data_IF_123958182309
#
_entry.id   IF_123958182309
#
_cell.length_a   1.000
_cell.length_b   1.000
_cell.length_c   1.000
_cell.angle_alpha   90.00
_cell.angle_beta   90.00
_cell.angle_gamma   90.00
#
_symmetry.space_group_name_H-M   'P 1'
#
loop_
_entity.id
_entity.type
_entity.pdbx_description
1 polymer ?
#
# COMPACT_ATOMS: atom_id res chain seq x y z
N UNK A 1 56.85 47.55 18.18
CA UNK A 1 56.87 48.78 17.57
C UNK A 1 55.15 48.73 17.37
N UNK A 2 54.81 49.50 18.18
CA UNK A 2 54.33 50.96 18.86
C UNK A 2 53.73 51.61 17.00
N UNK A 3 52.29 51.41 17.70
CA UNK A 3 51.02 52.85 17.37
C UNK A 3 51.04 53.59 16.46
N UNK A 4 49.75 54.22 16.04
CA UNK A 4 48.89 54.77 16.72
C UNK A 4 47.61 54.57 16.47
N UNK A 5 47.11 54.71 17.55
CA UNK A 5 45.56 55.33 16.89
C UNK A 5 44.97 57.08 16.93
N UNK A 6 43.65 56.89 16.37
CA UNK A 6 43.47 58.53 16.49
C UNK A 6 41.89 58.13 16.07
N UNK A 7 40.59 57.91 17.04
CA UNK A 7 39.79 58.70 18.27
C UNK A 7 39.27 59.73 17.56
N UNK A 8 38.02 59.66 18.56
CA UNK A 8 36.54 60.92 18.55
C UNK A 8 35.88 60.89 17.39
N UNK A 9 34.68 60.29 18.00
CA UNK A 9 33.59 61.32 18.15
C UNK A 9 31.94 60.53 18.77
N UNK A 10 32.03 60.72 19.66
CA UNK A 10 30.05 60.74 20.33
C UNK A 10 29.87 62.05 20.26
N UNK A 11 28.17 61.96 19.96
CA UNK A 11 27.11 62.04 20.87
C UNK A 11 25.76 61.38 20.73
N UNK A 12 24.96 60.59 21.95
CA UNK A 12 23.83 60.85 22.45
C UNK A 12 22.76 60.91 21.66
N UNK A 13 21.91 60.23 21.71
CA UNK A 13 20.39 61.08 21.10
C UNK A 13 18.87 59.22 21.69
N UNK A 14 18.82 58.99 22.74
CA UNK A 14 17.90 58.60 22.63
C UNK A 14 16.72 57.44 21.73
N UNK A 15 16.54 56.43 22.70
CA UNK A 15 15.05 55.79 22.35
C UNK A 15 14.43 55.79 21.36
N UNK A 16 13.45 54.56 20.91
CA UNK A 16 12.18 54.40 20.90
C UNK A 16 12.21 52.20 21.25
N UNK A 17 11.11 52.09 21.88
CA UNK A 17 11.35 50.50 22.29
C UNK A 17 10.12 50.41 21.67
N UNK A 18 9.59 48.79 20.89
CA UNK A 18 8.30 48.79 20.36
C UNK A 18 8.24 48.94 18.67
N UNK A 19 8.14 48.05 18.26
CA UNK A 19 6.93 46.69 18.23
C UNK A 19 7.54 45.39 17.43
N UNK A 20 6.83 44.33 17.95
CA UNK A 20 7.31 42.82 17.61
C UNK A 20 7.23 42.79 16.05
N UNK A 21 8.74 42.90 15.70
CA UNK A 21 8.51 42.01 14.13
C UNK A 21 8.84 40.28 14.26
N UNK A 22 7.79 39.41 14.69
CA UNK A 22 8.32 38.49 15.18
C UNK A 22 8.32 37.55 13.43
N UNK A 23 9.55 37.66 13.29
CA UNK A 23 10.06 36.91 12.05
C UNK A 23 9.40 36.05 12.06
N UNK A 24 8.38 35.23 10.99
CA UNK A 24 7.62 34.26 10.90
C UNK A 24 8.66 32.67 10.38
N UNK A 25 8.64 32.22 10.93
CA UNK A 25 9.95 30.92 10.61
C UNK A 25 9.20 30.67 9.35
N UNK A 26 9.88 30.23 8.34
CA UNK A 26 9.36 28.51 7.20
C UNK A 26 8.25 28.84 6.43
N UNK A 27 8.32 29.32 5.01
CA UNK A 27 7.42 27.92 4.21
C UNK A 27 8.34 28.15 2.84
N UNK A 28 9.25 27.33 2.93
CA UNK A 28 10.24 26.63 2.16
C UNK A 28 8.87 25.85 1.30
N UNK A 29 8.40 26.32 0.06
CA UNK A 29 7.08 25.86 -0.74
C UNK A 29 7.21 24.70 -1.35
N UNK A 30 6.33 24.56 -1.69
CA UNK A 30 6.20 22.77 -2.47
C UNK A 30 6.99 22.34 -2.11
N UNK A 31 6.03 21.03 -1.34
CA UNK A 31 6.36 19.55 -0.69
C UNK A 31 5.69 19.16 -2.26
N UNK A 32 6.65 19.22 -3.01
CA UNK A 32 6.76 17.68 -4.34
C UNK A 32 7.64 16.69 -3.46
N UNK A 33 7.15 16.36 -2.43
CA UNK A 33 7.89 14.70 -2.02
C UNK A 33 6.16 13.94 -2.49
N UNK A 34 6.06 13.88 -3.37
CA UNK A 34 4.65 12.89 -3.72
C UNK A 34 5.48 12.65 -4.97
N UNK A 35 6.62 12.33 -5.35
CA UNK A 35 7.38 11.26 -6.12
C UNK A 35 8.18 10.21 -5.41
N UNK A 36 8.21 9.72 -4.51
CA UNK A 36 8.70 8.78 -3.42
C UNK A 36 7.88 7.81 -3.01
N UNK A 37 6.42 7.67 -2.75
CA UNK A 37 5.34 7.20 -2.57
C UNK A 37 5.02 6.28 -3.50
N UNK A 38 4.82 4.65 -3.62
CA UNK A 38 4.30 4.10 -4.56
C UNK A 38 2.81 3.65 -3.63
N UNK A 39 1.86 3.82 -4.27
CA UNK A 39 0.33 3.31 -3.96
C UNK A 39 -0.33 1.98 -4.25
N UNK A 40 -0.33 1.63 -3.48
CA UNK A 40 -0.22 -0.10 -4.26
C UNK A 40 -2.06 0.01 -3.67
N UNK A 41 -2.65 -1.51 -4.46
CA UNK A 41 -4.06 -1.69 -4.05
C UNK A 41 -4.10 -2.98 -3.42
N UNK A 42 -4.77 -3.33 -1.93
CA UNK A 42 -4.23 -5.02 -1.27
C UNK A 42 -5.81 -5.51 -1.23
N UNK A 43 -5.51 -6.35 -1.42
CA UNK A 43 -7.05 -7.44 -1.92
C UNK A 43 -6.76 -8.51 -0.95
N UNK A 44 -7.76 -8.46 0.54
CA UNK A 44 -7.61 -9.64 1.13
C UNK A 44 -8.59 -10.97 0.02
N UNK A 45 -8.08 -12.03 0.14
CA UNK A 45 -9.23 -13.13 -0.20
C UNK A 45 -10.73 -13.24 0.26
N UNK A 46 -10.91 -12.70 1.59
CA UNK A 46 -11.87 -12.48 2.46
C UNK A 46 -12.99 -11.69 1.89
N UNK A 47 -12.74 -10.21 1.26
CA UNK A 47 -12.99 -9.14 0.63
C UNK A 47 -12.49 -8.58 -0.92
N UNK A 48 -13.51 -8.94 -1.89
CA UNK A 48 -13.04 -8.30 -3.02
C UNK A 48 -13.25 -6.75 -3.12
N UNK A 49 -12.84 -6.21 -2.25
CA UNK A 49 -12.73 -4.34 -1.96
C UNK A 49 -11.31 -4.61 -1.72
N UNK A 50 -10.72 -3.45 -2.67
CA UNK A 50 -9.45 -2.85 -2.48
C UNK A 50 -9.00 -1.74 -1.61
N UNK A 51 -8.29 -1.77 -0.48
CA UNK A 51 -7.72 -0.75 0.18
C UNK A 51 -6.39 -0.07 -0.61
N UNK A 52 -6.46 1.28 -0.59
CA UNK A 52 -5.50 1.67 -1.63
C UNK A 52 -4.43 2.50 -0.05
N UNK A 53 -3.36 1.81 -0.15
CA UNK A 53 -2.04 2.19 0.98
C UNK A 53 -1.15 3.24 -0.07
N UNK A 54 -0.92 4.17 0.54
CA UNK A 54 0.70 4.88 0.50
C UNK A 54 1.65 3.72 1.12
N UNK A 55 2.44 3.43 0.20
CA UNK A 55 4.30 2.76 0.71
C UNK A 55 5.36 3.67 0.07
N UNK A 56 6.32 4.11 1.03
CA UNK A 56 7.34 4.60 0.50
C UNK A 56 8.46 3.50 0.22
N UNK A 57 8.73 4.29 -1.11
CA UNK A 57 9.47 3.50 -2.38
C UNK A 57 11.03 2.95 -1.98
N UNK A 58 11.65 3.92 -0.89
CA UNK A 58 12.66 3.49 -0.14
C UNK A 58 12.56 2.00 0.81
N UNK A 59 11.25 2.23 1.37
CA UNK A 59 11.31 1.28 2.37
C UNK A 59 10.41 -0.09 1.56
N UNK A 60 10.37 0.05 0.60
CA UNK A 60 9.05 -1.08 -0.38
C UNK A 60 10.05 -2.46 0.35
N UNK A 61 9.98 -3.13 1.25
CA UNK A 61 10.37 -4.82 1.36
C UNK A 61 9.13 -5.61 1.47
N UNK A 62 9.54 -6.87 1.35
CA UNK A 62 8.25 -7.71 1.99
C UNK A 62 7.65 -7.79 2.85
N UNK A 63 8.95 -7.88 4.07
CA UNK A 63 8.14 -7.62 5.39
C UNK A 63 7.29 -6.39 5.67
N UNK A 64 7.92 -5.27 4.76
CA UNK A 64 6.92 -4.11 5.47
C UNK A 64 6.26 -4.14 4.73
N UNK A 65 5.82 -5.05 3.73
CA UNK A 65 4.59 -4.83 2.37
C UNK A 65 3.90 -5.89 3.47
N UNK A 66 3.72 -6.99 3.74
CA UNK A 66 3.03 -7.64 4.60
C UNK A 66 2.80 -6.86 5.75
N UNK A 67 3.40 -6.25 6.35
CA UNK A 67 3.18 -6.07 7.72
C UNK A 67 2.08 -5.07 7.90
N UNK A 68 2.03 -3.55 6.50
CA UNK A 68 1.42 -2.78 6.57
C UNK A 68 -0.33 -3.61 5.83
N UNK A 69 0.11 -4.22 5.30
CA UNK A 69 -1.31 -4.79 4.54
C UNK A 69 -1.93 -5.93 5.80
N UNK A 70 -1.32 -6.81 6.35
CA UNK A 70 -1.63 -6.72 7.57
C UNK A 70 -2.16 -6.20 8.64
N UNK A 71 -2.20 -5.10 8.85
CA UNK A 71 -2.47 -3.99 9.94
C UNK A 71 -3.56 -3.57 9.38
N UNK A 72 -3.95 -3.18 8.12
CA UNK A 72 -4.69 -2.13 7.13
C UNK A 72 -6.13 -3.57 7.44
N UNK A 73 -5.81 -4.38 6.88
CA UNK A 73 -6.70 -5.96 7.06
C UNK A 73 -7.45 -6.27 8.00
N UNK A 74 -6.58 -5.90 9.32
CA UNK A 74 -6.78 -6.86 10.85
C UNK A 74 -6.71 -8.38 11.08
N UNK A 75 -5.69 -8.39 9.80
CA UNK A 75 -5.40 -10.00 9.41
C UNK A 75 -3.71 -9.79 10.16
N UNK A 76 -3.80 -11.24 11.05
CA UNK A 76 -2.33 -12.24 12.02
C UNK A 76 -1.67 -12.24 10.16
N UNK A 77 0.00 -11.79 10.21
CA UNK A 77 0.80 -12.14 9.31
C UNK A 77 0.81 -13.90 9.53
N UNK A 78 0.71 -14.12 10.39
CA UNK A 78 0.22 -15.88 10.16
C UNK A 78 -0.51 -16.59 9.98
N UNK A 79 -1.42 -15.68 9.51
CA UNK A 79 -2.66 -16.43 8.69
C UNK A 79 -2.33 -16.35 7.22
N UNK A 80 -1.41 -14.87 6.68
CA UNK A 80 -1.07 -14.81 5.18
C UNK A 80 -0.26 -16.40 4.92
N UNK A 81 -0.58 -17.04 3.85
CA UNK A 81 0.46 -18.04 3.20
C UNK A 81 0.87 -17.61 2.68
N UNK A 82 0.74 -16.42 1.42
CA UNK A 82 1.09 -16.18 0.20
C UNK A 82 0.84 -14.54 -0.17
N UNK A 83 1.89 -13.89 -1.05
CA UNK A 83 1.45 -12.72 -1.47
C UNK A 83 1.41 -12.45 -3.14
N UNK A 84 0.37 -12.32 -3.55
CA UNK A 84 0.48 -12.54 -4.87
C UNK A 84 -0.13 -10.96 -5.79
N UNK A 85 0.70 -10.84 -7.11
CA UNK A 85 0.69 -9.42 -7.42
C UNK A 85 -0.60 -9.92 -8.59
N UNK A 86 -1.82 -9.13 -8.76
CA UNK A 86 -2.84 -9.84 -9.80
C UNK A 86 -2.19 -9.40 -11.35
N UNK A 87 -2.69 -10.00 -12.28
CA UNK A 87 -3.76 -11.37 -11.84
C UNK A 87 -3.01 -12.69 -11.49
N UNK A 88 -2.02 -13.09 -11.19
CA UNK A 88 -1.49 -14.18 -10.68
C UNK A 88 0.18 -14.37 -10.97
N UNK A 89 0.72 -12.94 -10.29
CA UNK A 89 2.55 -12.97 -9.79
C UNK A 89 2.80 -13.23 -8.10
N UNK A 90 3.56 -14.19 -8.29
CA UNK A 90 3.92 -14.59 -6.75
C UNK A 90 4.90 -13.22 -6.19
N UNK A 91 4.72 -13.00 -5.38
CA UNK A 91 6.25 -11.81 -5.01
C UNK A 91 6.64 -12.66 -3.88
N UNK A 92 7.65 -12.61 -3.96
CA UNK A 92 8.96 -14.04 -2.77
C UNK A 92 10.17 -13.08 -1.77
N UNK A 93 10.34 -12.01 -2.66
CA UNK A 93 11.53 -11.03 -1.79
C UNK A 93 11.35 -9.65 -2.46
N UNK A 94 12.08 -8.64 -1.67
CA UNK A 94 12.47 -7.71 -1.68
C UNK A 94 12.18 -6.98 -3.27
N UNK A 95 13.23 -7.63 -4.04
CA UNK A 95 13.49 -7.36 -5.60
C UNK A 95 12.11 -7.46 -6.50
N UNK A 96 11.73 -8.57 -5.87
CA UNK A 96 9.86 -8.50 -6.82
C UNK A 96 8.81 -7.61 -6.20
N UNK A 97 8.91 -7.13 -4.96
CA UNK A 97 8.31 -5.61 -4.74
C UNK A 97 8.45 -4.17 -4.98
N UNK A 98 10.08 -4.50 -5.09
CA UNK A 98 10.46 -2.68 -5.72
C UNK A 98 9.92 -2.41 -7.22
N UNK A 99 9.78 -4.18 -7.67
CA UNK A 99 8.86 -3.40 -9.17
C UNK A 99 7.77 -3.74 -9.28
N UNK A 100 7.24 -3.38 -8.41
CA UNK A 100 5.68 -2.57 -8.11
C UNK A 100 5.92 -1.36 -8.87
N UNK A 101 4.54 -1.27 -9.51
CA UNK A 101 4.17 0.15 -10.20
C UNK A 101 3.45 0.78 -8.87
N UNK A 102 3.53 1.80 -9.30
CA UNK A 102 1.20 2.80 -8.75
C UNK A 102 0.61 2.42 -9.07
N UNK A 103 -0.38 2.06 -7.79
CA UNK A 103 -1.88 1.47 -8.20
C UNK A 103 -1.93 0.15 -8.92
N UNK A 104 -0.56 -0.69 -8.62
CA UNK A 104 -1.24 -2.15 -8.84
C UNK A 104 -2.00 -3.01 -7.58
N UNK A 105 -2.24 -3.61 -8.25
CA UNK A 105 -3.08 -5.15 -7.20
C UNK A 105 -2.07 -5.77 -6.63
N UNK A 106 -2.38 -6.08 -5.54
CA UNK A 106 -2.07 -7.35 -5.00
C UNK A 106 -2.62 -8.06 -3.69
N UNK A 107 -2.99 -8.65 -3.83
CA UNK A 107 -3.93 -10.14 -2.79
C UNK A 107 -2.86 -10.71 -1.93
N UNK A 108 -3.36 -10.80 -1.00
CA UNK A 108 -3.20 -11.68 0.74
C UNK A 108 -3.45 -13.06 0.47
N UNK A 109 -3.03 -13.98 0.22
CA UNK A 109 -3.99 -15.45 0.31
C UNK A 109 -3.86 -15.74 1.82
N UNK A 110 -4.66 -15.92 2.20
CA UNK A 110 -4.28 -16.44 3.69
C UNK A 110 -4.75 -18.06 3.50
N UNK A 111 -3.56 -18.54 4.72
CA UNK A 111 -3.71 -19.75 4.79
C UNK A 111 -5.07 -20.60 5.39
N UNK A 112 -5.58 -21.44 4.77
CA UNK A 112 -6.63 -22.45 4.84
C UNK A 112 -7.02 -23.25 5.88
N UNK A 113 -7.19 -22.57 7.02
CA UNK A 113 -7.24 -23.44 8.08
C UNK A 113 -8.44 -23.99 7.98
N UNK A 114 -8.12 -25.65 7.78
CA UNK A 114 -9.14 -26.72 7.73
C UNK A 114 -10.46 -26.98 7.82
N UNK A 115 -10.94 -25.70 7.91
CA UNK A 115 -12.36 -25.90 8.22
C UNK A 115 -13.36 -24.53 7.00
N UNK A 116 -14.01 -25.03 6.04
CA UNK A 116 -15.21 -25.04 5.73
C UNK A 116 -14.92 -24.73 3.84
N UNK A 117 -14.55 -25.42 3.28
CA UNK A 117 -15.13 -25.03 1.86
C UNK A 117 -15.14 -26.50 1.55
N UNK A 118 -16.46 -27.20 1.93
CA UNK A 118 -17.47 -28.13 1.75
C UNK A 118 -18.65 -27.39 1.82
N UNK A 119 -18.14 -26.10 1.01
CA UNK A 119 -19.58 -25.72 0.41
C UNK A 119 -19.96 -25.50 -0.93
N UNK A 120 -20.44 -26.41 -1.42
CA UNK A 120 -21.18 -26.12 -2.24
C UNK A 120 -21.00 -25.55 -3.81
N UNK A 121 -19.85 -26.59 -4.90
CA UNK A 121 -20.58 -26.76 -6.27
C UNK A 121 -20.15 -27.68 -6.66
N UNK A 122 -20.93 -28.82 -6.15
CA UNK A 122 -21.07 -29.77 -6.93
C UNK A 122 -22.79 -29.32 -8.11
N UNK A 123 -21.82 -29.62 -9.04
CA UNK A 123 -22.85 -30.02 -10.01
C UNK A 123 -23.69 -31.18 -9.74
N UNK A 124 -25.36 -31.12 -9.53
CA UNK A 124 -25.35 -32.89 -9.46
C UNK A 124 -25.70 -32.79 -11.01
N UNK A 125 -24.50 -33.53 -10.96
CA UNK A 125 -24.45 -34.03 -12.78
C UNK A 125 -24.87 -35.27 -12.56
N UNK A 126 -25.69 -35.77 -11.31
CA UNK A 126 -27.04 -36.71 -12.00
C UNK A 126 -27.85 -36.49 -13.57
N UNK A 127 -27.22 -35.96 -14.29
CA UNK A 127 -27.57 -36.19 -15.73
C UNK A 127 -28.50 -37.54 -15.76
N UNK A 128 -29.70 -36.63 -15.50
CA UNK A 128 -31.17 -38.13 -16.18
C UNK A 128 -30.40 -38.56 -17.34
N UNK A 129 -30.93 -39.70 -17.85
CA UNK A 129 -30.69 -40.21 -18.60
C UNK A 129 -31.57 -39.62 -19.81
N UNK A 130 -30.35 -39.14 -21.04
CA UNK A 130 -31.31 -37.86 -21.71
C UNK A 130 -31.30 -38.74 -23.11
N UNK A 131 -32.40 -40.13 -22.28
CA UNK A 131 -32.46 -41.01 -23.82
C UNK A 131 -34.30 -41.49 -23.09
N UNK A 132 -34.98 -40.78 -24.34
CA UNK A 132 -36.67 -40.88 -24.60
C UNK A 132 -36.71 -41.94 -25.47
N UNK A 133 -37.02 -43.04 -24.96
CA UNK A 133 -37.30 -44.52 -24.70
C UNK A 133 -38.54 -44.68 -26.07
N UNK A 134 -38.87 -43.38 -26.05
CA UNK A 134 -40.31 -43.87 -26.55
C UNK A 134 -39.72 -43.11 -28.46
N UNK A 135 -38.49 -42.52 -28.50
CA UNK A 135 -38.16 -42.48 -29.71
C UNK A 135 -37.48 -43.34 -30.41
N UNK A 136 -37.56 -44.79 -29.70
CA UNK A 136 -36.21 -45.98 -30.53
C UNK A 136 -37.14 -46.85 -31.87
N UNK A 137 -38.93 -46.24 -31.64
CA UNK A 137 -39.65 -47.22 -32.11
C UNK A 137 -40.06 -46.72 -33.44
N UNK A 138 -39.60 -45.83 -34.23
CA UNK A 138 -39.37 -45.92 -36.04
C UNK A 138 -38.39 -46.69 -36.59
N UNK A 139 -38.60 -47.79 -36.77
CA UNK A 139 -38.39 -48.75 -37.56
C UNK A 139 -39.23 -48.47 -38.70
N UNK A 140 -38.75 -48.42 -40.42
CA UNK A 140 -39.08 -48.39 -41.52
C UNK A 140 -38.79 -49.76 -42.24
#
# INVERSE_FOLDING_TARGET
MAEPQLDVKKPSGEHKQGDSNQQLPTDPGDNAKTADTCPVRIQSHKENDFIEVELDRQELSYQNLLQVSCYELGINPEQVEKIRKLPNTLLRKDKDILRLQDFQEVELILMKNGSSELAEYTPSLLEKPCYNSNAAKMTY
#
